data_IF_590054772500
#
_entry.id   IF_590054772500
#
_cell.length_a   1.000
_cell.length_b   1.000
_cell.length_c   1.000
_cell.angle_alpha   90.00
_cell.angle_beta   90.00
_cell.angle_gamma   90.00
#
_symmetry.space_group_name_H-M   'P 1'
#
loop_
_entity.id
_entity.type
_entity.pdbx_description
1 polymer ?
#
# COMPACT_ATOMS: atom_id res chain seq x y z
N UNK A 1 12.67 10.86 -2.36
CA UNK A 1 11.72 10.74 -1.45
C UNK A 1 11.50 9.34 -1.24
N UNK A 2 11.13 9.10 -0.24
CA UNK A 2 10.87 7.67 0.63
C UNK A 2 9.47 7.23 0.69
N UNK A 3 8.88 6.38 0.23
CA UNK A 3 7.69 5.39 0.52
C UNK A 3 7.83 5.09 1.96
N UNK A 4 6.30 5.03 2.67
CA UNK A 4 6.50 3.86 3.74
C UNK A 4 6.47 2.79 3.62
N UNK A 5 7.35 1.66 3.64
CA UNK A 5 6.85 0.17 3.24
C UNK A 5 6.36 -0.58 4.48
N UNK A 6 6.89 -0.09 5.30
CA UNK A 6 6.05 -0.82 6.55
C UNK A 6 5.78 0.00 7.93
N UNK A 7 4.50 -0.38 8.34
CA UNK A 7 4.27 0.47 9.90
C UNK A 7 4.14 -0.89 10.69
N UNK A 8 4.66 -0.76 11.81
CA UNK A 8 4.61 -1.94 13.12
C UNK A 8 3.96 -0.94 14.05
N UNK A 9 2.63 -1.14 14.64
CA UNK A 9 2.63 -0.59 15.90
C UNK A 9 3.42 -1.14 17.16
N UNK A 10 3.28 -0.47 18.33
CA UNK A 10 3.89 -1.32 19.96
C UNK A 10 3.25 -2.71 19.88
N UNK A 11 2.18 -3.21 19.47
CA UNK A 11 1.46 -4.33 19.64
C UNK A 11 2.29 -5.55 18.62
N UNK A 12 2.86 -5.40 17.82
CA UNK A 12 3.38 -5.75 17.15
C UNK A 12 3.10 -6.18 15.57
N UNK A 13 1.88 -4.94 15.48
CA UNK A 13 0.54 -4.82 14.23
C UNK A 13 1.63 -4.88 13.55
N UNK A 14 1.84 -5.35 11.95
CA UNK A 14 2.37 -4.52 10.79
C UNK A 14 1.38 -4.39 9.92
N UNK A 15 1.45 -3.75 9.22
CA UNK A 15 0.97 -2.77 7.77
C UNK A 15 2.15 -2.63 6.81
N UNK A 16 2.03 -3.63 5.90
CA UNK A 16 2.52 -3.14 4.65
C UNK A 16 2.04 -2.28 3.71
N UNK A 17 2.61 -1.75 2.57
CA UNK A 17 2.36 -0.87 1.37
C UNK A 17 3.21 -1.11 -0.04
N UNK A 18 2.70 -1.45 -0.39
CA UNK A 18 3.02 -1.52 -2.12
C UNK A 18 2.96 -0.43 -2.50
N UNK A 19 4.28 0.16 -3.80
CA UNK A 19 3.98 1.60 -4.61
C UNK A 19 4.10 0.85 -6.10
N UNK A 20 3.47 1.92 -6.85
CA UNK A 20 4.31 1.95 -8.17
C UNK A 20 5.76 2.63 -8.47
N UNK A 21 6.22 2.95 -9.94
CA UNK A 21 7.04 3.95 -10.44
C UNK A 21 7.46 5.28 -9.73
N UNK A 22 5.57 5.83 -9.78
CA UNK A 22 5.21 6.94 -9.57
C UNK A 22 4.88 7.30 -8.33
N UNK A 23 5.15 6.26 -7.18
CA UNK A 23 4.74 6.58 -5.96
C UNK A 23 3.35 6.26 -5.40
N UNK A 24 2.70 6.11 -5.86
CA UNK A 24 1.26 5.40 -5.99
C UNK A 24 0.95 4.11 -5.42
N UNK A 25 0.32 3.74 -4.32
CA UNK A 25 -0.21 2.97 -3.43
C UNK A 25 -1.01 1.80 -4.21
N UNK A 26 0.03 0.83 -4.50
CA UNK A 26 -0.46 -0.53 -5.36
C UNK A 26 -1.09 -1.76 -4.46
N UNK A 27 -0.68 -1.81 -3.74
CA UNK A 27 -1.33 -2.84 -2.39
C UNK A 27 -0.82 -2.26 -1.30
N UNK A 28 -1.86 -2.66 -0.18
CA UNK A 28 -1.51 -2.54 1.22
C UNK A 28 -1.83 -4.20 2.27
N UNK A 29 -1.30 -4.21 2.85
CA UNK A 29 -1.52 -5.70 3.91
C UNK A 29 -1.55 -5.09 5.16
N UNK A 30 -2.73 -5.11 5.45
CA UNK A 30 -3.60 -4.99 6.87
C UNK A 30 -3.05 -5.63 8.16
N UNK A 31 -3.07 -5.36 9.29
CA UNK A 31 -2.68 -6.19 10.28
C UNK A 31 -3.32 -7.47 10.91
N UNK A 32 -4.73 -7.71 9.81
CA UNK A 32 -5.23 -8.82 10.38
C UNK A 32 -4.76 -9.63 8.60
N UNK A 33 -3.70 -9.35 7.97
CA UNK A 33 -3.49 -10.53 6.94
C UNK A 33 -4.29 -9.85 5.32
N UNK A 34 -5.04 -9.26 5.42
CA UNK A 34 -5.94 -8.99 4.63
C UNK A 34 -5.10 -8.51 3.19
N UNK A 35 -5.08 -8.80 2.02
CA UNK A 35 -4.48 -7.67 1.06
C UNK A 35 -5.65 -6.96 0.43
N UNK A 36 -5.52 -5.91 0.30
CA UNK A 36 -6.25 -5.01 -0.90
C UNK A 36 -5.04 -4.19 -1.93
N UNK A 37 -5.80 -4.86 -2.92
CA UNK A 37 -4.74 -4.30 -4.59
C UNK A 37 -5.42 -3.09 -5.03
N UNK A 38 -4.57 -2.10 -5.29
CA UNK A 38 -5.35 -1.07 -5.91
C UNK A 38 -4.50 -0.79 -7.92
N UNK A 39 -4.96 -0.62 -8.43
CA UNK A 39 -4.84 -0.03 -9.95
C UNK A 39 -5.09 1.10 -10.26
N UNK A 40 -4.59 1.84 -10.76
CA UNK A 40 -4.11 3.05 -11.05
C UNK A 40 -4.55 2.94 -12.81
N UNK A 41 -4.93 3.88 -13.41
CA UNK A 41 -4.84 4.45 -14.93
C UNK A 41 -3.42 5.23 -15.29
N UNK A 42 -3.18 5.37 -16.59
CA UNK A 42 -2.36 6.30 -16.67
C UNK A 42 -2.50 7.73 -16.13
N UNK A 43 -3.77 8.17 -16.47
CA UNK A 43 -4.70 9.53 -15.50
C UNK A 43 -4.13 9.62 -14.31
N UNK A 44 -3.81 8.13 -13.32
CA UNK A 44 -4.10 8.79 -11.78
C UNK A 44 -4.73 8.11 -11.01
N UNK A 45 -6.03 7.97 -11.62
CA UNK A 45 -7.40 7.30 -11.04
C UNK A 45 -7.33 6.40 -10.57
N UNK A 46 -7.98 5.75 -9.86
CA UNK A 46 -8.59 4.11 -9.30
C UNK A 46 -9.00 3.11 -10.41
N UNK A 47 -8.48 2.57 -11.00
CA UNK A 47 -8.98 1.65 -11.60
C UNK A 47 -9.96 0.52 -10.84
N UNK A 48 -11.52 0.38 -11.40
CA UNK A 48 -12.76 -0.56 -10.77
C UNK A 48 -11.99 -1.77 -11.95
#
# INVERSE_FOLDING_TARGET
MGNIVSVINALGYEEIFSYDLLGRVTGKKDREGYNTAYSYTEAGDIKN
#
